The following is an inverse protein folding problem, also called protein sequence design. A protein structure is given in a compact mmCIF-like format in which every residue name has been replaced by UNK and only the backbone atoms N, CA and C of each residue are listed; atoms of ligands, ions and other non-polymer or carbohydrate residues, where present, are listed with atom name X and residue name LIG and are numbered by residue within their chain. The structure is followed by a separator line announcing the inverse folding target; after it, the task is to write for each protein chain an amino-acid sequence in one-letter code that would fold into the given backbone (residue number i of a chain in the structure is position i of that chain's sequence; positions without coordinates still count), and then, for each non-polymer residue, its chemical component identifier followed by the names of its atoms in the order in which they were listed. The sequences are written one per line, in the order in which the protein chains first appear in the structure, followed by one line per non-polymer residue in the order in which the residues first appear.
data_IF_433425883664
#
_entry.id   IF_433425883664
#
_cell.length_a   1.000
_cell.length_b   1.000
_cell.length_c   1.000
_cell.angle_alpha   90.00
_cell.angle_beta   90.00
_cell.angle_gamma   90.00
#
_symmetry.space_group_name_H-M   'P 1'
#
loop_
_entity.id
_entity.type
_entity.pdbx_description
1 polymer ?
#
# COMPACT_ATOMS: atom_id res chain seq x y z
N UNK A 1 -1.82 0.54 -18.64
CA UNK A 1 -1.49 0.93 -17.54
C UNK A 1 -2.84 1.11 -16.86
N UNK A 2 -2.65 0.49 -15.45
CA UNK A 2 -4.04 0.57 -15.09
C UNK A 2 -4.26 2.24 -14.05
N UNK A 3 -5.66 1.98 -13.92
CA UNK A 3 -5.93 3.31 -12.56
C UNK A 3 -6.31 3.34 -11.26
N UNK A 4 -6.28 3.60 -10.87
CA UNK A 4 -6.85 3.24 -9.25
C UNK A 4 -7.25 4.81 -8.39
N UNK A 5 -7.75 4.98 -7.57
CA UNK A 5 -7.96 5.95 -6.42
C UNK A 5 -7.87 5.31 -5.14
N UNK A 6 -6.89 6.38 -4.48
CA UNK A 6 -7.42 6.04 -3.10
C UNK A 6 -7.39 7.39 -2.18
N UNK A 7 -8.14 6.95 -0.82
CA UNK A 7 -8.84 7.80 -0.45
C UNK A 7 -8.54 7.51 1.33
N UNK A 8 -8.68 8.50 2.44
CA UNK A 8 -8.13 8.13 3.98
C UNK A 8 -9.81 8.20 3.89
N UNK A 9 -10.41 6.88 4.55
CA UNK A 9 -12.18 6.35 4.22
C UNK A 9 -11.85 7.10 6.04
N UNK A 10 -12.47 8.39 6.18
CA UNK A 10 -13.07 8.43 7.88
C UNK A 10 -14.60 8.40 8.02
N UNK A 11 -14.71 8.55 9.10
CA UNK A 11 -16.20 8.60 9.70
C UNK A 11 -16.99 9.88 9.68
N UNK A 12 -16.20 10.64 8.65
CA UNK A 12 -17.06 11.69 7.66
C UNK A 12 -17.05 11.71 6.66
N UNK A 13 -16.31 10.77 5.88
CA UNK A 13 -16.49 10.43 4.28
C UNK A 13 -17.61 9.46 3.88
N UNK A 14 -17.71 9.74 2.41
CA UNK A 14 -18.30 8.22 2.04
C UNK A 14 -17.80 7.03 2.16
N UNK A 15 -18.73 6.14 2.99
CA UNK A 15 -18.29 4.65 2.83
C UNK A 15 -17.82 3.91 2.01
N UNK A 16 -16.17 3.10 2.74
CA UNK A 16 -15.52 2.51 1.68
C UNK A 16 -16.67 1.57 0.40
N UNK A 17 -17.34 0.75 1.20
CA UNK A 17 -18.08 0.42 0.28
C UNK A 17 -18.89 1.08 -0.68
N UNK A 18 -19.53 2.07 -0.67
CA UNK A 18 -19.98 2.91 -1.32
C UNK A 18 -18.86 3.45 -2.49
N UNK A 19 -17.77 3.79 -1.82
CA UNK A 19 -16.72 4.22 -2.58
C UNK A 19 -16.21 3.31 -3.89
N UNK A 20 -15.96 2.07 -3.37
CA UNK A 20 -15.24 0.74 -4.13
C UNK A 20 -16.41 0.57 -5.09
N UNK A 21 -17.93 0.60 -4.88
CA UNK A 21 -18.86 0.37 -5.69
C UNK A 21 -19.06 1.56 -7.25
N UNK A 22 -18.57 3.00 -6.59
CA UNK A 22 -18.61 3.98 -7.35
C UNK A 22 -17.80 3.90 -8.43
N UNK A 23 -16.44 3.60 -7.71
CA UNK A 23 -15.19 3.38 -8.66
C UNK A 23 -15.04 2.25 -9.68
N UNK A 24 -15.81 1.18 -9.36
CA UNK A 24 -15.91 -0.08 -9.90
C UNK A 24 -16.66 -0.31 -10.80
N UNK A 25 -18.14 0.74 -10.76
CA UNK A 25 -18.90 1.06 -11.72
C UNK A 25 -18.27 2.59 -12.86
N UNK A 26 -17.29 2.51 -12.77
CA UNK A 26 -16.15 4.00 -13.46
C UNK A 26 -15.08 3.02 -14.38
N UNK A 27 -15.29 1.78 -13.80
CA UNK A 27 -13.69 1.19 -14.42
C UNK A 27 -12.27 0.94 -13.97
N UNK A 28 -12.51 1.99 -12.97
CA UNK A 28 -11.23 1.96 -11.82
C UNK A 28 -11.02 0.36 -11.46
N UNK A 29 -9.77 0.37 -11.81
CA UNK A 29 -8.79 -1.07 -11.94
C UNK A 29 -9.00 -1.52 -10.03
N UNK A 30 -8.67 -0.53 -9.21
CA UNK A 30 -8.19 -0.62 -7.76
C UNK A 30 -8.45 0.66 -6.63
N UNK A 31 -9.00 0.52 -5.41
CA UNK A 31 -9.44 1.17 -4.45
C UNK A 31 -8.38 1.25 -3.86
N UNK A 32 -7.77 2.25 -3.20
CA UNK A 32 -6.93 2.09 -1.91
C UNK A 32 -7.22 2.97 -0.66
N UNK A 33 -6.62 2.28 0.65
CA UNK A 33 -6.88 3.25 2.09
C UNK A 33 -5.51 3.16 2.43
N UNK A 34 -4.87 4.37 3.01
CA UNK A 34 -4.13 4.05 3.86
C UNK A 34 -4.25 3.97 5.17
N UNK A 35 -2.66 4.11 6.46
CA UNK A 35 -2.74 3.66 7.40
C UNK A 35 -2.58 4.69 8.36
N UNK A 36 -3.41 5.21 9.83
CA UNK A 36 -2.91 5.63 10.75
C UNK A 36 -3.65 4.70 11.98
N UNK A 37 -3.24 4.47 12.92
CA UNK A 37 -3.81 3.84 14.12
C UNK A 37 -4.48 4.98 14.85
N UNK A 38 -3.41 5.72 14.80
CA UNK A 38 -3.84 7.14 15.69
C UNK A 38 -2.52 7.98 15.64
N UNK A 39 -2.96 9.30 15.69
CA UNK A 39 -1.94 10.35 16.10
C UNK A 39 -1.47 10.91 17.42
N UNK A 40 -0.59 10.67 17.66
CA UNK A 40 -0.10 11.25 18.87
C UNK A 40 -0.63 12.83 18.93
N UNK A 41 -0.96 13.08 20.37
CA UNK A 41 -1.42 14.74 20.24
C UNK A 41 -0.01 15.91 20.69
N UNK A 42 1.14 15.40 21.29
CA UNK A 42 2.57 15.39 21.12
C UNK A 42 2.80 16.40 20.36
N UNK A 43 2.42 15.67 18.88
CA UNK A 43 2.98 16.34 17.13
C UNK A 43 3.83 16.79 16.95
N UNK A 44 5.36 16.14 17.68
CA UNK A 44 6.75 15.79 17.80
C UNK A 44 7.05 15.72 16.80
N UNK A 45 6.72 14.56 16.05
CA UNK A 45 7.11 14.22 14.28
C UNK A 45 6.61 14.98 13.40
N UNK A 46 7.23 16.06 12.90
CA UNK A 46 6.62 16.63 11.62
C UNK A 46 6.11 15.45 10.45
N UNK A 47 5.15 16.49 10.16
CA UNK A 47 4.25 16.14 8.98
C UNK A 47 5.14 16.00 7.78
N UNK A 48 5.56 14.98 7.04
CA UNK A 48 6.00 15.39 5.61
C UNK A 48 5.70 15.95 4.82
N UNK A 49 4.37 16.22 4.67
CA UNK A 49 3.17 17.39 4.09
C UNK A 49 3.69 18.67 4.33
N UNK A 50 3.99 18.98 4.90
CA UNK A 50 3.95 20.35 5.85
C UNK A 50 3.99 20.29 7.34
N UNK A 51 3.56 21.74 7.99
CA UNK A 51 3.49 22.39 9.24
C UNK A 51 1.90 21.91 9.40
N UNK A 52 0.94 21.67 8.58
CA UNK A 52 -0.17 21.51 9.26
C UNK A 52 -1.16 19.93 8.60
N UNK A 53 -1.17 19.10 9.47
CA UNK A 53 -1.01 17.92 9.54
C UNK A 53 -3.24 17.35 9.17
N UNK A 54 -3.27 17.31 8.45
CA UNK A 54 -4.76 17.17 8.24
C UNK A 54 -5.47 15.94 8.69
N UNK A 55 -6.85 16.82 8.98
CA UNK A 55 -7.66 15.36 9.95
C UNK A 55 -7.81 14.01 9.95
N UNK A 56 -8.02 14.03 8.44
CA UNK A 56 -8.29 12.65 7.71
C UNK A 56 -7.12 11.55 8.22
N UNK A 57 -6.20 12.07 8.74
CA UNK A 57 -5.20 11.39 9.27
C UNK A 57 -5.10 10.36 10.82
N UNK A 58 -6.37 11.57 11.73
CA UNK A 58 -6.60 10.58 13.10
C UNK A 58 -7.87 10.63 12.83
N UNK A 59 -8.55 10.12 11.55
CA UNK A 59 -10.25 9.97 11.53
C UNK A 59 -10.37 8.57 10.63
N UNK A 60 -8.95 7.93 10.26
CA UNK A 60 -9.09 7.43 9.32
C UNK A 60 -9.46 5.95 9.96
N UNK A 61 -10.28 5.10 9.27
CA UNK A 61 -10.39 3.55 9.05
C UNK A 61 -9.52 2.46 9.41
N UNK A 62 -9.35 1.85 10.27
CA UNK A 62 -8.16 0.47 10.02
C UNK A 62 -8.66 0.29 8.68
N UNK A 63 -7.53 -0.69 7.70
CA UNK A 63 -7.28 -0.41 6.59
C UNK A 63 -8.13 -1.97 6.29
N UNK A 64 -7.83 -2.63 7.02
CA UNK A 64 -8.11 -4.18 6.33
C UNK A 64 -9.84 -4.41 6.68
N UNK A 65 -10.40 -3.37 7.61
CA UNK A 65 -12.02 -3.68 8.13
C UNK A 65 -12.66 -2.88 6.78
N UNK A 66 -11.78 -1.63 6.45
CA UNK A 66 -12.59 -0.96 5.44
C UNK A 66 -12.27 -1.88 4.20
N UNK A 67 -11.30 -2.58 3.83
CA UNK A 67 -11.16 -3.09 2.34
C UNK A 67 -11.97 -4.33 2.62
N UNK A 68 -12.67 -4.83 3.50
CA UNK A 68 -13.66 -5.85 3.87
C UNK A 68 -14.72 -5.40 3.74
N UNK A 69 -15.24 -4.60 3.87
CA UNK A 69 -16.54 -3.57 3.82
C UNK A 69 -16.43 -3.94 1.83
N UNK A 70 -15.45 -3.02 1.60
CA UNK A 70 -15.05 -2.76 -0.16
C UNK A 70 -15.30 -3.99 -0.59
N UNK A 71 -14.64 -5.09 -0.64
CA UNK A 71 -14.48 -6.26 -1.18
C UNK A 71 -16.05 -7.09 -1.19
N UNK A 72 -17.14 -6.93 0.04
CA UNK A 72 -18.28 -7.11 0.32
C UNK A 72 -19.23 -6.43 -0.96
N UNK A 73 -18.86 -5.26 -1.12
CA UNK A 73 -20.07 -4.51 -1.94
C UNK A 73 -19.67 -5.26 -3.43
N UNK A 74 -17.97 -5.21 -3.86
CA UNK A 74 -17.45 -5.04 -5.30
C UNK A 74 -17.74 -6.40 -6.04
N UNK A 75 -17.00 -6.72 -7.23
CA UNK A 75 -16.69 -8.00 -7.51
C UNK A 75 -15.50 -8.00 -8.36
N UNK A 76 -15.16 -6.85 -8.97
CA UNK A 76 -13.67 -6.99 -10.13
C UNK A 76 -12.43 -5.84 -9.66
N UNK A 77 -12.92 -4.98 -8.59
CA UNK A 77 -12.01 -3.99 -8.50
C UNK A 77 -11.28 -4.80 -7.09
N UNK A 78 -9.54 -4.55 -7.67
CA UNK A 78 -8.95 -4.57 -6.57
C UNK A 78 -8.69 -3.62 -5.19
N UNK A 79 -7.94 -4.48 -4.02
CA UNK A 79 -8.18 -3.70 -3.12
C UNK A 79 -6.84 -3.51 -2.18
N UNK A 80 -6.43 -2.33 -2.24
CA UNK A 80 -5.21 -2.05 -2.23
C UNK A 80 -4.81 -1.28 -0.36
N UNK A 81 -3.87 -1.81 -0.19
CA UNK A 81 -3.03 -0.59 1.31
C UNK A 81 -2.53 0.19 0.55
N UNK A 82 -2.41 1.30 0.66
CA UNK A 82 -1.30 2.59 0.51
C UNK A 82 -1.03 3.67 1.57
N UNK A 83 -0.13 3.40 2.43
CA UNK A 83 0.41 1.84 3.15
C UNK A 83 0.00 1.22 4.11
N UNK A 84 -0.12 -0.06 4.06
CA UNK A 84 -0.05 -0.60 5.37
C UNK A 84 1.27 -0.29 6.71
N UNK A 85 1.31 -0.04 8.03
CA UNK A 85 2.07 0.52 8.24
C UNK A 85 2.68 -1.19 9.76
N UNK A 86 3.53 -1.81 8.57
CA UNK A 86 3.53 -3.05 9.36
C UNK A 86 4.16 -3.01 10.85
N UNK A 87 5.10 -2.24 10.76
CA UNK A 87 5.53 -1.82 12.05
C UNK A 87 5.49 -1.71 13.21
N UNK A 88 3.74 -1.26 13.18
CA UNK A 88 2.77 -1.31 14.31
C UNK A 88 1.88 -2.61 14.31
N UNK A 89 2.37 -3.41 13.51
CA UNK A 89 1.21 -4.33 13.83
C UNK A 89 1.95 -6.03 13.92
N UNK A 90 1.04 -6.82 14.43
CA UNK A 90 1.56 -8.00 15.04
C UNK A 90 1.74 -9.15 13.78
N UNK A 91 2.68 -9.73 13.17
CA UNK A 91 2.88 -10.58 12.26
C UNK A 91 1.79 -11.47 11.71
N UNK A 92 1.45 -12.22 12.96
CA UNK A 92 0.62 -13.25 12.98
C UNK A 92 -0.73 -13.09 12.41
N UNK A 93 -0.90 -12.00 13.34
CA UNK A 93 -2.38 -11.61 12.90
C UNK A 93 -2.46 -11.04 12.09
N UNK A 94 -1.73 -9.72 11.69
CA UNK A 94 -1.87 -9.48 9.74
C UNK A 94 -2.04 -10.25 8.74
N UNK A 95 -1.08 -11.84 8.90
CA UNK A 95 -0.89 -12.48 8.10
C UNK A 95 -2.31 -13.22 8.00
N UNK A 96 -2.61 -13.40 8.97
CA UNK A 96 -4.61 -13.59 9.11
C UNK A 96 -5.60 -12.81 8.56
N UNK A 97 -5.25 -11.68 8.56
CA UNK A 97 -6.34 -10.56 8.50
C UNK A 97 -6.25 -10.72 6.77
N UNK A 98 -4.99 -10.57 6.91
CA UNK A 98 -4.95 -10.70 4.64
C UNK A 98 -5.23 -12.01 4.08
N UNK A 99 -5.36 -12.91 4.45
CA UNK A 99 -5.14 -14.11 4.35
C UNK A 99 -6.77 -14.47 4.34
N UNK A 100 -7.56 -13.99 4.93
CA UNK A 100 -9.08 -13.78 5.20
C UNK A 100 -9.43 -12.53 4.30
N UNK A 101 -9.09 -11.43 4.55
CA UNK A 101 -9.55 -10.68 2.97
C UNK A 101 -9.40 -11.28 1.63
N UNK A 102 -8.16 -11.80 1.75
CA UNK A 102 -7.83 -12.14 0.17
C UNK A 102 -8.61 -13.26 -0.42
N UNK A 103 -9.13 -14.33 0.22
CA UNK A 103 -10.34 -15.07 0.19
C UNK A 103 -11.08 -14.35 0.08
N UNK A 104 -11.90 -13.58 0.79
CA UNK A 104 -13.30 -12.88 0.53
C UNK A 104 -13.60 -11.93 -0.05
N UNK A 105 -12.47 -11.85 -0.83
CA UNK A 105 -12.59 -11.05 -2.11
C UNK A 105 -12.37 -11.69 -3.38
N UNK A 106 -11.80 -12.94 -3.10
CA UNK A 106 -11.25 -13.80 -4.53
C UNK A 106 -10.45 -13.54 -5.02
N UNK A 107 -9.20 -13.41 -4.14
CA UNK A 107 -7.63 -12.73 -4.58
C UNK A 107 -7.49 -11.74 -5.16
N UNK A 108 -8.28 -10.40 -4.70
CA UNK A 108 -8.27 -9.10 -5.34
C UNK A 108 -7.37 -8.48 -5.01
N UNK A 109 -6.49 -8.86 -3.59
CA UNK A 109 -6.24 -7.53 -2.58
C UNK A 109 -4.52 -7.34 -2.84
N UNK A 110 -4.32 -6.06 -2.40
CA UNK A 110 -2.64 -5.66 -2.77
C UNK A 110 -2.35 -5.24 -1.93
N UNK A 111 -1.12 -5.70 -1.32
CA UNK A 111 -0.39 -5.16 -0.02
C UNK A 111 0.52 -4.36 -0.22
N UNK A 112 0.47 -2.89 -0.15
CA UNK A 112 1.33 -2.08 -0.04
C UNK A 112 1.38 -1.46 1.31
N UNK A 113 2.94 -1.72 1.65
CA UNK A 113 3.56 -1.59 2.77
C UNK A 113 4.77 -0.28 3.02
N UNK A 114 5.35 0.33 4.36
CA UNK A 114 6.02 1.25 3.96
C UNK A 114 6.37 1.10 5.42
N UNK A 115 7.92 2.02 5.95
CA UNK A 115 8.53 2.14 7.33
C UNK A 115 7.71 3.25 8.06
N UNK A 116 6.95 4.16 7.97
CA UNK A 116 5.97 5.34 8.41
C UNK A 116 6.73 6.16 8.84
N UNK A 117 6.37 7.53 8.90
CA UNK A 117 6.91 8.79 9.40
C UNK A 117 6.98 9.18 10.63
N UNK A 118 5.82 8.99 11.40
CA UNK A 118 5.53 9.42 12.82
C UNK A 118 6.21 8.53 14.08
N UNK A 119 7.57 8.56 14.61
CA UNK A 119 8.26 8.19 15.64
C UNK A 119 7.20 7.69 17.20
N UNK A 120 6.36 8.72 17.32
CA UNK A 120 5.85 8.46 18.65
C UNK A 120 4.76 7.15 18.46
N UNK A 121 3.99 7.37 17.17
CA UNK A 121 3.03 6.39 16.92
C UNK A 121 3.41 5.29 16.94
N UNK A 122 4.82 4.80 16.10
CA UNK A 122 5.35 3.64 16.18
C UNK A 122 5.85 3.23 17.58
N UNK A 123 6.29 4.05 18.30
CA UNK A 123 6.53 3.67 19.74
C UNK A 123 5.71 3.76 20.88
N UNK A 124 4.52 4.09 20.68
CA UNK A 124 3.17 3.46 20.90
C UNK A 124 2.98 2.18 20.41
N UNK A 125 3.31 1.45 19.50
CA UNK A 125 3.58 0.14 19.32
C UNK A 125 4.25 -0.71 19.84
N UNK A 126 5.36 0.06 20.13
CA UNK A 126 6.31 -0.82 20.80
C UNK A 126 7.63 -0.72 19.82
N UNK A 127 7.05 -0.25 18.81
CA UNK A 127 8.48 -0.24 17.49
C UNK A 127 9.70 1.17 17.80
N UNK A 128 10.63 0.58 18.03
CA UNK A 128 11.59 1.69 17.46
C UNK A 128 12.33 2.34 16.59
N UNK A 129 11.67 3.50 16.31
CA UNK A 129 12.07 4.20 14.96
C UNK A 129 12.91 3.80 14.11
N UNK A 130 14.38 3.88 14.80
CA UNK A 130 15.70 3.63 14.10
C UNK A 130 15.95 2.13 13.68
N UNK A 131 15.03 1.11 13.84
CA UNK A 131 14.67 -0.30 13.90
C UNK A 131 14.36 -0.57 12.94
N UNK A 132 12.95 0.42 12.48
CA UNK A 132 11.50 -0.08 12.01
C UNK A 132 12.07 -1.08 10.30
N UNK A 133 12.77 -0.29 9.96
CA UNK A 133 13.05 -0.63 8.30
C UNK A 133 13.26 -2.82 8.64
N UNK A 134 14.08 -3.37 10.06
CA UNK A 134 14.22 -4.34 10.60
C UNK A 134 13.23 -5.32 10.84
N UNK A 135 12.71 -4.17 11.56
CA UNK A 135 10.96 -5.01 12.04
C UNK A 135 10.13 -5.19 11.23
N UNK A 136 10.35 -4.32 9.93
CA UNK A 136 9.24 -4.47 8.48
C UNK A 136 9.64 -5.50 8.09
N UNK A 137 11.18 -5.78 7.44
CA UNK A 137 11.31 -6.92 6.83
C UNK A 137 11.59 -8.49 7.43
N UNK A 138 11.52 -8.12 9.21
CA UNK A 138 11.20 -9.85 9.41
C UNK A 138 9.99 -9.79 9.62
N UNK A 139 8.71 -8.69 9.77
CA UNK A 139 7.31 -9.47 9.49
C UNK A 139 6.72 -9.74 8.04
N UNK A 140 7.87 -8.92 7.35
CA UNK A 140 7.32 -9.29 5.68
C UNK A 140 7.60 -10.73 5.76
N UNK A 141 9.00 -11.07 6.10
CA UNK A 141 9.54 -12.47 5.91
C UNK A 141 8.71 -13.96 6.70
N UNK A 142 8.62 -13.73 7.57
CA UNK A 142 7.39 -14.43 8.86
C UNK A 142 6.50 -14.38 8.15
N UNK A 143 5.46 -13.71 7.66
CA UNK A 143 4.12 -13.59 6.81
C UNK A 143 4.11 -14.37 5.53
N UNK A 144 5.23 -14.17 4.76
CA UNK A 144 5.52 -15.27 3.48
C UNK A 144 5.42 -16.82 3.88
N UNK A 145 6.64 -17.23 5.27
CA UNK A 145 6.29 -18.40 5.53
C UNK A 145 5.06 -18.83 5.99
N UNK A 146 4.24 -17.99 7.03
CA UNK A 146 2.42 -18.19 7.30
C UNK A 146 2.15 -18.34 6.17
N UNK A 147 2.30 -17.97 4.58
CA UNK A 147 1.37 -18.19 3.90
C UNK A 147 1.77 -19.05 2.70
N UNK A 148 3.09 -19.33 2.68
CA UNK A 148 3.37 -20.49 2.08
C UNK A 148 4.09 -21.60 2.45
N UNK A 149 3.63 -22.26 3.59
CA UNK A 149 4.34 -23.06 4.03
C UNK A 149 3.01 -24.11 4.86
N UNK A 150 3.03 -24.94 5.36
CA UNK A 150 1.81 -25.96 6.09
C UNK A 150 2.40 -25.78 7.56
N UNK A 151 3.24 -25.91 7.50
CA UNK A 151 4.06 -25.78 9.01
C UNK A 151 5.09 -24.87 8.96
N UNK A 152 4.37 -23.20 9.22
CA UNK A 152 5.59 -22.34 9.07
C UNK A 152 6.22 -22.41 10.33
N UNK A 153 7.35 -21.66 10.11
CA UNK A 153 8.14 -21.37 11.64
C UNK A 153 9.03 -20.27 11.01
N UNK A 154 9.33 -19.47 11.99
CA UNK A 154 10.44 -18.27 12.04
C UNK A 154 10.99 -18.26 13.38
N UNK A 155 12.69 -17.66 13.13
CA UNK A 155 13.26 -17.44 14.19
C UNK A 155 14.12 -16.14 13.94
N UNK A 156 13.60 -15.23 13.97
CA UNK A 156 14.32 -13.59 13.65
C UNK A 156 14.74 -12.96 15.13
N UNK A 157 15.00 -11.37 14.68
CA UNK A 157 16.04 -10.78 16.25
C UNK A 157 14.59 -10.26 16.20
N UNK A 158 12.86 -10.20 15.70
CA UNK A 158 12.08 -9.43 16.12
C UNK A 158 10.51 -10.16 15.73
N UNK A 159 10.67 -11.07 15.19
CA UNK A 159 9.55 -12.45 14.83
C UNK A 159 10.07 -13.66 15.38
N UNK A 160 9.29 -13.94 16.16
CA UNK A 160 9.90 -15.51 16.71
C UNK A 160 8.86 -16.36 17.08
N UNK A 161 8.44 -17.27 16.38
CA UNK A 161 7.60 -18.31 16.35
C UNK A 161 7.96 -19.88 16.35
N UNK A 162 7.48 -21.32 16.91
CA UNK A 162 7.66 -22.40 16.44
C UNK A 162 6.63 -22.87 15.40
N UNK A 163 6.52 -24.12 14.86
CA UNK A 163 5.49 -25.19 14.02
C UNK A 163 4.53 -24.44 14.28
N UNK A 164 3.36 -24.02 13.81
CA UNK A 164 2.06 -24.01 13.50
C UNK A 164 0.92 -23.90 12.49
N UNK A 165 -0.07 -23.93 12.29
CA UNK A 165 -0.88 -24.63 11.76
C UNK A 165 -1.64 -22.79 11.37
N UNK A 166 -1.59 -22.33 10.33
CA UNK A 166 -2.21 -20.86 9.94
C UNK A 166 -3.44 -21.00 8.70
N UNK A 167 -4.32 -21.04 8.85
CA UNK A 167 -5.17 -20.77 7.36
C UNK A 167 -6.48 -20.17 8.35
N UNK A 168 -7.10 -19.80 6.59
CA UNK A 168 -7.01 -19.61 5.40
C UNK A 168 -5.41 -19.30 5.04
N UNK A 169 -5.18 -20.17 3.62
CA UNK A 169 -3.94 -19.39 2.80
C UNK A 169 -4.29 -17.98 2.01
N UNK A 170 -3.99 -17.97 1.54
CA UNK A 170 -4.34 -16.56 0.15
C UNK A 170 -4.54 -16.96 -0.95
N UNK A 171 -5.85 -17.04 -1.63
CA UNK A 171 -5.91 -17.30 -2.89
C UNK A 171 -5.16 -17.14 -3.77
N UNK A 172 -4.24 -15.99 -3.86
CA UNK A 172 -3.46 -15.64 -4.75
C UNK A 172 -2.03 -16.27 -4.69
N UNK A 173 -1.13 -16.76 -5.52
CA UNK A 173 -0.12 -17.35 -4.87
C UNK A 173 1.41 -16.52 -5.38
N UNK A 174 2.54 -17.10 -4.94
CA UNK A 174 2.38 -17.73 -3.58
C UNK A 174 2.04 -16.70 -2.72
N UNK A 175 1.77 -15.69 -2.52
CA UNK A 175 0.83 -14.72 -1.74
C UNK A 175 0.27 -13.44 -2.67
N UNK A 176 -0.38 -12.60 -1.82
CA UNK A 176 -1.02 -11.19 -2.33
C UNK A 176 0.02 -10.29 -2.73
N UNK A 177 0.49 -9.84 -3.82
CA UNK A 177 1.43 -9.15 -4.78
C UNK A 177 2.08 -7.75 -3.22
N UNK A 178 2.90 -8.06 -3.09
CA UNK A 178 3.64 -6.64 -1.52
C UNK A 178 4.35 -5.55 -2.68
N UNK A 179 3.70 -4.43 -2.39
CA UNK A 179 4.43 -3.19 -2.75
C UNK A 179 5.21 -2.17 -1.95
N UNK A 180 6.71 -1.71 -1.95
CA UNK A 180 7.19 -1.08 -1.38
C UNK A 180 6.78 0.55 -1.55
N UNK A 181 6.04 1.23 -0.64
CA UNK A 181 6.04 2.55 -0.58
C UNK A 181 7.71 3.11 -0.17
N UNK A 182 7.36 4.45 -0.99
CA UNK A 182 9.07 5.40 -0.31
C UNK A 182 9.57 5.12 -1.24
N UNK A 183 10.83 6.14 -1.34
CA UNK A 183 12.02 6.71 -2.00
C UNK A 183 12.89 7.15 -1.35
N UNK A 184 13.32 6.13 -0.44
CA UNK A 184 14.64 6.47 0.07
C UNK A 184 15.76 5.73 -0.67
N UNK A 185 17.18 5.68 0.26
CA UNK A 185 18.46 5.55 -0.87
C UNK A 185 18.42 3.68 -0.27
N UNK A 186 17.88 3.08 0.40
CA UNK A 186 17.56 1.82 0.56
C UNK A 186 16.50 0.80 0.17
N UNK A 187 15.54 2.06 -0.40
CA UNK A 187 14.00 1.42 -1.05
C UNK A 187 14.32 0.02 -2.07
N UNK A 188 15.27 0.62 -3.08
CA UNK A 188 15.08 -0.62 -4.15
C UNK A 188 16.23 -1.74 -3.44
N UNK A 189 16.86 -1.78 -2.57
CA UNK A 189 17.26 -3.13 -1.75
C UNK A 189 16.36 -4.26 -1.62
N UNK A 190 15.57 -2.95 -0.50
CA UNK A 190 14.00 -3.67 -0.07
C UNK A 190 12.92 -4.18 -1.33
N UNK A 191 12.83 -3.37 -2.26
CA UNK A 191 11.80 -4.05 -3.24
C UNK A 191 12.54 -5.57 -4.32
N UNK A 192 13.50 -5.14 -4.61
CA UNK A 192 14.93 -6.29 -5.04
C UNK A 192 14.59 -8.13 -4.04
N UNK A 193 15.08 -7.75 -2.54
CA UNK A 193 14.88 -8.87 -1.48
C UNK A 193 12.89 -9.42 -0.76
N UNK A 194 12.27 -8.90 -1.35
CA UNK A 194 11.19 -9.01 -0.82
C UNK A 194 9.85 -8.19 -0.82
N UNK A 195 10.33 -7.73 -2.29
CA UNK A 195 8.60 -7.21 -2.74
C UNK A 195 8.27 -7.75 -3.54
N UNK A 196 7.07 -6.81 -4.20
CA UNK A 196 6.83 -7.78 -5.60
C UNK A 196 6.68 -6.08 -6.84
N UNK A 197 7.01 -5.08 -6.14
CA UNK A 197 6.80 -3.84 -6.79
C UNK A 197 7.28 -2.93 -5.86
N UNK A 198 7.18 -1.32 -6.32
CA UNK A 198 7.51 -0.14 -6.22
C UNK A 198 6.42 0.93 -6.25
N UNK A 199 6.43 1.62 -5.03
CA UNK A 199 5.42 2.34 -4.96
C UNK A 199 5.76 3.84 -4.54
N UNK A 200 5.95 4.31 -5.72
CA UNK A 200 6.72 6.30 -5.43
C UNK A 200 5.28 6.81 -5.37
N UNK A 201 5.80 7.97 -4.21
CA UNK A 201 4.68 8.68 -4.49
C UNK A 201 4.79 10.42 -4.82
N UNK A 202 3.78 11.04 -5.66
CA UNK A 202 3.55 12.24 -6.39
C UNK A 202 4.51 11.89 -8.45
N UNK A 203 4.58 10.69 -8.56
CA UNK A 203 5.18 10.61 -10.31
C UNK A 203 6.33 11.54 -10.17
N UNK A 204 7.17 12.12 -9.23
CA UNK A 204 8.44 12.97 -9.40
C UNK A 204 9.56 12.33 -8.99
N UNK A 205 10.24 12.43 -9.53
CA UNK A 205 11.88 11.96 -8.97
C UNK A 205 12.10 12.48 -7.65
N UNK A 206 12.97 12.20 -7.07
CA UNK A 206 13.43 12.20 -5.55
C UNK A 206 15.06 12.44 -5.91
N UNK A 207 15.77 13.68 -5.08
CA UNK A 207 17.14 14.00 -5.27
C UNK A 207 17.88 13.87 -6.49
N UNK A 208 17.09 14.87 -7.28
CA UNK A 208 17.34 14.94 -9.12
C UNK A 208 17.22 14.05 -9.83
N UNK A 209 17.03 13.05 -9.57
CA UNK A 209 17.15 11.96 -10.34
C UNK A 209 15.26 11.68 -10.86
N UNK A 210 14.98 12.06 -12.19
CA UNK A 210 13.35 11.63 -12.25
C UNK A 210 12.88 9.90 -12.14
N UNK A 211 11.88 9.45 -12.09
CA UNK A 211 11.09 8.78 -11.87
C UNK A 211 11.33 7.71 -13.30
N UNK A 212 11.53 8.04 -14.28
CA UNK A 212 11.86 6.90 -15.28
C UNK A 212 13.52 6.39 -14.85
N UNK A 213 14.05 7.37 -14.34
CA UNK A 213 15.79 7.00 -14.37
C UNK A 213 15.97 5.96 -13.03
N UNK A 214 15.23 6.25 -12.38
CA UNK A 214 14.98 5.82 -10.85
C UNK A 214 14.46 3.82 -11.23
N UNK A 215 13.67 3.76 -11.80
CA UNK A 215 12.77 2.85 -12.91
C UNK A 215 13.69 1.73 -13.20
N UNK A 216 14.84 2.80 -14.38
CA UNK A 216 15.76 2.17 -14.99
C UNK A 216 16.55 1.51 -14.01
N UNK A 217 17.28 2.00 -12.67
CA UNK A 217 17.78 1.68 -11.59
C UNK A 217 17.08 0.59 -10.95
N UNK A 218 15.99 0.46 -10.45
CA UNK A 218 15.58 -0.59 -9.98
C UNK A 218 15.19 -1.53 -11.01
N UNK A 219 14.72 -1.63 -11.71
CA UNK A 219 14.97 -2.73 -12.38
C UNK A 219 16.44 -3.27 -12.67
N UNK A 220 17.52 -2.31 -13.26
CA UNK A 220 18.74 -3.03 -13.49
C UNK A 220 19.68 -3.63 -12.09
N UNK A 221 19.12 -2.89 -10.76
CA UNK A 221 19.57 -3.73 -9.71
C UNK A 221 18.51 -4.91 -9.64
N UNK A 222 17.42 -5.17 -9.83
CA UNK A 222 16.87 -6.47 -10.13
C UNK A 222 17.27 -7.59 -10.95
N UNK A 223 17.77 -7.12 -11.70
CA UNK A 223 18.49 -7.89 -12.62
C UNK A 223 19.87 -8.69 -11.97
N UNK A 224 20.48 -7.46 -11.61
CA UNK A 224 22.40 -8.18 -11.00
C UNK A 224 22.09 -8.72 -9.62
N UNK A 225 20.50 -9.03 -9.01
CA UNK A 225 20.25 -9.89 -8.57
C UNK A 225 19.58 -10.98 -8.98
N UNK A 226 19.73 -11.29 -10.09
CA UNK A 226 18.88 -12.43 -10.70
C UNK A 226 17.46 -12.64 -10.47
N UNK A 227 16.83 -11.93 -10.52
CA UNK A 227 15.58 -11.08 -10.83
C UNK A 227 15.06 -10.54 -11.78
N UNK A 228 13.87 -11.29 -12.58
CA UNK A 228 13.28 -10.68 -13.55
C UNK A 228 12.73 -9.06 -13.44
N UNK A 229 13.40 -8.34 -13.74
CA UNK A 229 13.28 -6.89 -14.06
C UNK A 229 11.45 -6.46 -14.25
N UNK A 230 11.21 -7.75 -15.05
CA UNK A 230 9.35 -6.98 -15.27
C UNK A 230 8.49 -7.57 -14.65
N UNK A 231 9.10 -8.26 -13.75
CA UNK A 231 8.38 -9.06 -12.73
C UNK A 231 8.19 -7.82 -11.78
N UNK A 232 8.55 -6.68 -11.61
CA UNK A 232 8.53 -5.94 -10.99
C UNK A 232 7.11 -4.85 -10.99
N UNK A 233 6.21 -4.59 -10.35
CA UNK A 233 4.99 -3.42 -10.54
C UNK A 233 5.22 -2.17 -10.44
N UNK A 234 5.19 -1.20 -11.00
CA UNK A 234 5.27 0.29 -10.89
C UNK A 234 3.80 0.99 -10.21
N UNK A 235 3.46 1.24 -9.63
CA UNK A 235 2.49 2.13 -9.11
C UNK A 235 2.76 3.24 -8.67
N UNK A 236 2.29 4.18 -9.45
CA UNK A 236 2.51 5.81 -8.85
C UNK A 236 1.24 6.24 -8.09
N UNK A 237 1.92 6.78 -7.10
CA UNK A 237 0.92 7.11 -6.11
C UNK A 237 0.72 8.43 -5.53
N UNK A 238 -0.69 8.66 -5.41
CA UNK A 238 -1.09 10.09 -5.10
C UNK A 238 -0.98 11.22 -6.03
N UNK A 239 -1.43 10.91 -7.55
CA UNK A 239 -1.63 11.76 -8.69
C UNK A 239 -2.81 12.47 -8.63
N UNK A 240 -2.82 13.93 -9.16
CA UNK A 240 -4.03 14.54 -9.85
C UNK A 240 -4.37 14.48 -11.06
N UNK A 241 -5.58 14.19 -11.40
CA UNK A 241 -6.15 13.80 -13.27
C UNK A 241 -5.53 14.97 -13.93
N UNK A 242 -4.35 14.76 -14.09
CA UNK A 242 -3.57 15.75 -15.18
C UNK A 242 -3.33 14.89 -16.28
N UNK A 243 -3.58 15.29 -17.82
CA UNK A 243 -3.35 14.24 -18.96
C UNK A 243 -1.82 14.00 -19.70
N UNK A 244 -1.60 15.58 -19.48
CA UNK A 244 0.09 15.66 -18.97
C UNK A 244 1.06 14.69 -18.31
N UNK A 245 0.59 14.45 -17.30
CA UNK A 245 0.94 14.01 -16.57
C UNK A 245 1.15 12.16 -16.17
N UNK A 246 -0.15 12.03 -16.69
CA UNK A 246 -0.25 10.89 -17.32
C UNK A 246 0.22 10.28 -18.38
N UNK A 247 0.33 11.12 -19.42
CA UNK A 247 1.27 11.03 -20.31
C UNK A 247 2.87 10.37 -20.11
N UNK A 248 3.49 11.19 -19.06
CA UNK A 248 4.65 11.20 -18.74
C UNK A 248 4.68 9.79 -17.74
N UNK A 249 4.13 9.79 -16.78
CA UNK A 249 3.95 8.23 -16.30
C UNK A 249 4.07 7.02 -17.03
N UNK A 250 3.42 6.96 -17.98
CA UNK A 250 3.13 5.73 -19.50
C UNK A 250 4.09 6.22 -20.06
N UNK A 251 5.06 6.94 -20.13
CA UNK A 251 5.98 6.85 -21.14
C UNK A 251 7.05 6.35 -19.91
N UNK A 252 7.30 6.55 -18.86
CA UNK A 252 8.46 6.11 -17.74
C UNK A 252 8.07 5.11 -17.33
N UNK A 253 7.30 3.93 -17.81
CA UNK A 253 7.15 2.69 -17.86
C UNK A 253 6.18 2.41 -16.44
N UNK A 254 5.18 3.37 -15.96
CA UNK A 254 4.82 3.04 -14.93
C UNK A 254 3.26 2.07 -15.18
N UNK A 255 3.06 0.91 -14.25
CA UNK A 255 1.83 -0.29 -14.83
C UNK A 255 0.94 0.51 -13.92
N UNK A 256 0.96 1.08 -12.59
CA UNK A 256 -0.45 1.57 -12.07
C UNK A 256 -0.33 3.14 -11.55
N UNK A 257 -1.14 3.88 -11.96
CA UNK A 257 -1.59 5.18 -11.38
C UNK A 257 -2.56 5.46 -10.31
N UNK A 258 -2.40 6.38 -9.25
CA UNK A 258 -3.43 6.21 -8.01
C UNK A 258 -3.57 7.56 -8.04
N UNK A 259 -4.96 8.01 -7.90
CA UNK A 259 -5.46 9.34 -8.01
C UNK A 259 -5.99 9.58 -6.51
N UNK A 260 -5.30 10.76 -5.88
CA UNK A 260 -5.76 10.86 -4.47
C UNK A 260 -7.30 12.06 -4.81
N UNK A 261 -8.16 10.55 -3.81
CA UNK A 261 -9.01 11.91 -3.54
C UNK A 261 -9.53 12.38 -2.15
N UNK A 262 -9.89 13.45 -2.27
CA UNK A 262 -10.40 13.89 -0.83
C UNK A 262 -10.85 12.98 0.09
N UNK A 263 -10.96 13.49 1.89
CA UNK A 263 -11.78 12.55 2.53
C UNK A 263 -13.10 13.06 2.60
N UNK A 264 -14.18 13.11 1.78
CA UNK A 264 -15.72 14.26 1.72
C UNK A 264 -16.85 13.47 1.32
N UNK A 265 -17.68 13.69 2.19
CA UNK A 265 -19.13 12.26 1.35
C UNK A 265 -19.11 12.65 0.07
N UNK A 266 -20.01 11.85 -0.59
CA UNK A 266 -20.06 11.17 -1.75
C UNK A 266 -20.41 11.75 -3.23
N UNK A 267 -21.22 13.39 -2.54
CA UNK A 267 -21.34 14.85 -3.25
C UNK A 267 -20.34 15.13 -3.90
N UNK A 268 -19.37 15.59 -2.62
CA UNK A 268 -18.11 15.78 -3.12
C UNK A 268 -16.99 14.98 -3.83
N UNK A 269 -17.08 14.26 -3.63
CA UNK A 269 -16.23 13.42 -4.12
C UNK A 269 -16.57 12.64 -5.47
N UNK A 270 -17.71 12.72 -6.05
CA UNK A 270 -18.51 12.14 -7.37
C UNK A 270 -17.47 13.02 -8.63
N UNK A 271 -17.57 14.33 -8.41
CA UNK A 271 -17.31 14.89 -9.63
C UNK A 271 -16.04 14.97 -9.86
N UNK A 272 -15.16 14.76 -9.26
CA UNK A 272 -13.55 14.55 -9.13
C UNK A 272 -13.30 12.83 -9.59
N UNK A 273 -14.26 11.91 -9.00
CA UNK A 273 -14.10 10.54 -9.57
C UNK A 273 -14.48 10.54 -11.14
N UNK A 274 -15.83 11.15 -11.14
CA UNK A 274 -15.69 11.71 -13.29
C UNK A 274 -14.54 11.67 -14.06
N UNK A 275 -14.49 12.84 -13.31
CA UNK A 275 -12.65 13.58 -14.01
C UNK A 275 -11.81 12.48 -14.06
N UNK A 276 -11.52 11.80 -13.16
CA UNK A 276 -10.33 10.51 -13.47
C UNK A 276 -10.79 9.48 -14.14
N UNK A 277 -12.38 9.14 -14.45
CA UNK A 277 -12.63 8.60 -15.05
C UNK A 277 -12.53 8.66 -16.45
N UNK A 278 -12.60 10.27 -16.83
CA UNK A 278 -12.24 10.29 -18.32
C UNK A 278 -10.62 9.90 -18.73
N UNK A 279 -9.87 9.57 -18.03
CA UNK A 279 -8.41 9.33 -18.34
C UNK A 279 -8.68 7.33 -17.92
N UNK A 280 -9.12 7.31 -18.13
CA UNK A 280 -9.13 6.09 -17.61
C UNK A 280 -9.03 5.32 -19.84
N UNK A 281 -10.41 6.12 -20.46
CA UNK A 281 -10.88 5.39 -21.54
C UNK A 281 -9.86 5.61 -22.65
#
# INVERSE_FOLDING_TARGET
MDFGAMMFSTDYSIRPDDLAKMLEDRGFESMWVPEHTHIPASRTSPWPGGPDLPKDYWHTYDPFVALTAAAGATKDIKLGTGICLMIERDPIVTAKEIASLDMLSGGRFIFGIGGGWNAEEMEDHGTNFKRRWRVLRENILAMKEIWTKDEPEFHGEYVNFDKMWAYPKPVQRPHPPILMGGDGPTTFDRVVEYCDGWMPIGGRGSGGVSLAEKIVLLKRQAEEAGRDPDSLNITSFGLRPDPDLIGRMREAGVDRVIFTLPSEERAAVTPLIDECAKLIS
#
